data_IF_733076211158
#
_entry.id   IF_733076211158
#
_cell.length_a   1.000
_cell.length_b   1.000
_cell.length_c   1.000
_cell.angle_alpha   90.00
_cell.angle_beta   90.00
_cell.angle_gamma   90.00
#
_symmetry.space_group_name_H-M   'P 1'
#
loop_
_entity.id
_entity.type
_entity.pdbx_description
1 polymer ?
#
# COMPACT_ATOMS: atom_id res chain seq x y z
N UNK A 1 -33.97 4.91 -7.34
CA UNK A 1 -34.57 5.95 -7.98
C UNK A 1 -33.96 5.99 -9.27
N UNK A 2 -34.73 6.67 -10.48
CA UNK A 2 -33.77 7.30 -11.51
C UNK A 2 -33.99 8.36 -11.28
N UNK A 3 -33.04 9.08 -11.76
CA UNK A 3 -33.05 10.48 -11.91
C UNK A 3 -33.94 11.03 -12.75
N UNK A 4 -34.58 12.23 -12.38
CA UNK A 4 -35.30 12.94 -13.58
C UNK A 4 -34.62 13.65 -14.57
N UNK A 5 -35.13 14.17 -15.42
CA UNK A 5 -34.60 15.15 -16.43
C UNK A 5 -35.60 16.49 -16.06
N UNK A 6 -34.95 17.46 -15.82
CA UNK A 6 -35.53 18.94 -16.22
C UNK A 6 -34.94 20.18 -16.76
N UNK A 7 -35.63 20.66 -17.01
CA UNK A 7 -35.42 22.01 -18.03
C UNK A 7 -34.45 22.77 -17.67
N UNK A 8 -33.03 22.79 -18.34
CA UNK A 8 -32.10 23.45 -18.29
C UNK A 8 -32.40 24.75 -18.79
N UNK A 9 -32.21 25.83 -18.13
CA UNK A 9 -32.36 26.92 -18.64
C UNK A 9 -30.72 27.97 -19.42
N UNK A 10 -29.81 27.14 -19.39
CA UNK A 10 -28.89 27.55 -20.58
C UNK A 10 -29.41 27.21 -21.77
N UNK A 11 -29.43 25.97 -21.87
CA UNK A 11 -29.55 25.47 -23.50
C UNK A 11 -31.04 25.10 -23.61
N UNK A 12 -32.09 25.31 -22.48
CA UNK A 12 -34.00 24.88 -23.14
C UNK A 12 -34.23 23.31 -23.54
N UNK A 13 -33.04 22.64 -23.33
CA UNK A 13 -33.25 21.32 -23.09
C UNK A 13 -33.83 20.38 -22.24
N UNK A 14 -33.98 19.03 -21.80
CA UNK A 14 -34.46 18.55 -20.37
C UNK A 14 -33.50 17.35 -20.51
N UNK A 15 -32.80 17.98 -19.25
CA UNK A 15 -31.13 17.05 -18.73
C UNK A 15 -31.17 16.91 -17.87
N UNK A 16 -29.93 15.93 -17.46
CA UNK A 16 -29.82 16.04 -16.05
C UNK A 16 -29.12 17.25 -15.21
N UNK A 17 -29.76 17.44 -14.57
CA UNK A 17 -29.14 18.85 -13.71
C UNK A 17 -28.08 18.65 -12.71
N UNK A 18 -27.08 19.64 -13.23
CA UNK A 18 -25.51 19.55 -12.45
C UNK A 18 -25.43 20.08 -11.42
N UNK A 19 -25.92 21.46 -11.80
CA UNK A 19 -25.87 22.43 -10.63
C UNK A 19 -27.77 23.54 -10.35
N UNK A 20 -27.81 23.80 -9.25
CA UNK A 20 -28.84 24.99 -9.28
C UNK A 20 -28.42 26.11 -8.41
N UNK A 21 -29.20 27.27 -9.11
CA UNK A 21 -28.64 28.46 -8.17
C UNK A 21 -29.96 29.43 -8.52
N UNK A 22 -30.70 29.42 -7.22
CA UNK A 22 -32.26 29.59 -6.56
C UNK A 22 -32.91 28.80 -7.52
N UNK A 23 -33.84 29.19 -8.56
CA UNK A 23 -34.68 28.46 -9.03
C UNK A 23 -34.35 28.09 -10.66
N UNK A 24 -33.04 28.87 -11.17
CA UNK A 24 -32.68 27.85 -12.08
C UNK A 24 -31.45 26.89 -12.01
N UNK A 25 -31.96 26.25 -13.20
CA UNK A 25 -31.56 24.66 -13.39
C UNK A 25 -30.11 24.89 -14.30
N UNK A 26 -29.48 24.20 -14.21
CA UNK A 26 -27.91 24.02 -15.53
C UNK A 26 -27.52 22.35 -15.88
N UNK A 27 -27.68 22.31 -17.27
CA UNK A 27 -27.15 20.90 -16.83
C UNK A 27 -25.53 21.21 -16.86
N UNK A 28 -24.52 20.02 -16.64
CA UNK A 28 -23.19 20.19 -16.62
C UNK A 28 -22.16 21.27 -17.70
N UNK A 29 -22.95 20.96 -19.27
CA UNK A 29 -21.84 21.56 -20.35
C UNK A 29 -22.64 23.37 -19.70
N UNK A 30 -24.03 23.62 -20.15
CA UNK A 30 -24.45 25.25 -19.49
C UNK A 30 -23.66 25.82 -18.43
N UNK A 31 -23.55 24.93 -17.36
CA UNK A 31 -22.60 25.42 -15.73
C UNK A 31 -21.45 25.40 -16.01
N UNK A 32 -20.84 24.78 -17.36
CA UNK A 32 -19.16 25.19 -17.20
C UNK A 32 -19.33 26.42 -18.27
N UNK A 33 -19.97 26.69 -19.24
CA UNK A 33 -19.66 27.54 -19.42
C UNK A 33 -20.18 28.63 -19.12
N UNK A 34 -21.03 29.04 -18.44
CA UNK A 34 -21.42 29.83 -17.35
C UNK A 34 -20.17 30.12 -16.09
N UNK A 35 -19.95 29.90 -16.03
CA UNK A 35 -18.97 29.56 -14.84
C UNK A 35 -17.61 29.35 -15.63
N UNK A 36 -16.94 30.79 -15.87
CA UNK A 36 -15.19 30.44 -16.50
C UNK A 36 -14.30 29.78 -15.14
N UNK A 37 -13.95 29.14 -15.70
CA UNK A 37 -13.00 27.97 -14.89
C UNK A 37 -11.62 29.14 -14.66
N UNK A 38 -11.74 29.59 -13.52
CA UNK A 38 -10.34 30.13 -13.10
C UNK A 38 -9.14 29.15 -13.32
N UNK A 39 -7.98 29.66 -14.50
CA UNK A 39 -6.87 28.73 -14.17
C UNK A 39 -6.37 28.74 -13.04
N UNK A 40 -6.10 26.90 -12.92
CA UNK A 40 -5.92 26.94 -11.37
C UNK A 40 -3.88 27.81 -11.65
N UNK A 41 -3.99 28.61 -10.56
CA UNK A 41 -2.52 28.73 -10.32
C UNK A 41 -1.66 28.15 -9.84
N UNK A 42 -1.13 26.65 -10.59
CA UNK A 42 -0.18 26.07 -10.52
C UNK A 42 1.17 26.91 -9.49
N UNK A 43 1.37 27.29 -8.49
CA UNK A 43 2.48 27.50 -7.82
C UNK A 43 3.67 26.63 -7.88
N UNK A 44 4.16 26.79 -8.08
CA UNK A 44 5.34 25.97 -7.93
C UNK A 44 5.21 25.45 -6.53
N UNK A 45 5.41 24.55 -6.17
CA UNK A 45 5.49 23.90 -4.58
C UNK A 45 6.92 23.96 -3.96
N UNK A 46 7.15 24.97 -3.13
CA UNK A 46 8.93 25.40 -2.73
C UNK A 46 8.83 24.14 -2.08
N UNK A 47 10.53 23.83 -2.76
CA UNK A 47 11.35 22.70 -2.39
C UNK A 47 11.15 22.77 -0.73
N UNK A 48 10.53 21.58 -0.22
CA UNK A 48 11.04 21.52 1.15
C UNK A 48 12.49 21.53 1.84
N UNK A 49 12.94 22.74 2.74
CA UNK A 49 14.32 22.94 3.36
C UNK A 49 14.78 21.58 3.85
N UNK A 50 13.63 20.45 4.28
CA UNK A 50 13.70 19.70 5.42
C UNK A 50 13.79 18.07 4.60
N UNK A 51 14.92 17.00 4.33
CA UNK A 51 14.82 15.64 3.23
C UNK A 51 13.43 15.09 4.47
N UNK A 52 13.00 14.59 3.26
CA UNK A 52 12.14 12.91 3.21
C UNK A 52 12.51 12.40 4.47
N UNK A 53 12.16 11.89 5.38
CA UNK A 53 12.65 11.02 6.07
C UNK A 53 11.51 9.60 5.15
N UNK A 54 12.58 8.49 5.52
CA UNK A 54 12.84 7.31 4.74
C UNK A 54 11.73 6.34 5.59
N UNK A 55 11.59 7.17 6.93
CA UNK A 55 10.61 6.24 7.69
C UNK A 55 10.09 6.93 8.63
N UNK A 56 8.56 7.00 9.17
CA UNK A 56 8.09 7.22 10.00
C UNK A 56 8.75 6.66 11.39
N UNK A 57 8.43 8.10 12.35
CA UNK A 57 8.87 7.53 13.81
C UNK A 57 8.13 6.62 14.48
N UNK A 58 7.13 5.92 14.11
CA UNK A 58 6.44 5.13 14.35
C UNK A 58 6.97 3.79 13.74
N UNK A 59 7.81 3.74 12.44
CA UNK A 59 7.97 2.30 11.80
C UNK A 59 10.04 2.40 12.36
N UNK A 60 10.56 3.30 12.67
CA UNK A 60 11.86 3.06 13.51
C UNK A 60 11.66 2.95 14.48
N UNK A 61 10.46 2.99 15.95
CA UNK A 61 10.52 2.33 17.09
C UNK A 61 10.46 1.33 16.85
N UNK A 62 9.31 0.55 15.83
CA UNK A 62 9.42 -0.65 15.68
C UNK A 62 10.23 -1.94 15.26
N UNK A 63 11.07 -0.94 13.97
CA UNK A 63 12.22 -1.49 13.97
C UNK A 63 13.69 -1.75 14.76
N UNK A 64 13.51 -0.86 15.77
CA UNK A 64 14.02 -1.56 16.86
C UNK A 64 14.05 -2.14 17.88
N UNK A 65 12.92 -2.52 17.96
CA UNK A 65 12.33 -4.04 19.07
C UNK A 65 12.62 -4.81 17.67
N UNK A 66 12.47 -4.79 16.49
CA UNK A 66 12.44 -6.29 15.48
C UNK A 66 13.93 -6.56 15.29
N UNK A 67 15.13 -5.56 15.31
CA UNK A 67 16.42 -5.67 15.44
C UNK A 67 16.74 -6.78 16.72
N UNK A 68 16.70 -6.06 17.71
CA UNK A 68 16.75 -6.78 19.00
C UNK A 68 16.13 -8.25 19.01
N UNK A 69 14.56 -8.65 18.85
CA UNK A 69 13.89 -9.86 18.67
C UNK A 69 14.60 -10.55 16.88
N UNK A 70 15.58 -10.23 16.42
CA UNK A 70 15.99 -10.76 15.08
C UNK A 70 16.83 -11.44 15.50
N UNK A 71 17.67 -10.65 16.02
CA UNK A 71 19.27 -11.21 16.99
C UNK A 71 18.87 -12.45 18.30
N UNK A 72 18.01 -12.61 18.53
CA UNK A 72 17.84 -13.75 19.75
C UNK A 72 17.23 -14.38 18.85
N UNK A 73 16.57 -14.53 17.70
CA UNK A 73 15.65 -15.49 16.96
C UNK A 73 16.53 -16.23 16.03
N UNK A 74 17.74 -15.80 15.59
CA UNK A 74 18.73 -16.69 14.81
C UNK A 74 19.33 -17.16 15.74
N UNK A 75 20.09 -16.47 17.02
CA UNK A 75 20.70 -17.30 17.92
C UNK A 75 20.02 -18.66 18.12
N UNK A 76 18.72 -19.00 18.21
CA UNK A 76 17.61 -19.82 18.73
C UNK A 76 17.71 -20.54 17.39
N UNK A 77 17.81 -20.11 16.34
CA UNK A 77 17.15 -21.00 15.22
C UNK A 77 18.56 -20.74 14.15
N UNK A 78 19.38 -21.30 14.21
CA UNK A 78 20.81 -21.02 13.28
C UNK A 78 20.53 -21.65 12.29
N UNK A 79 19.62 -22.95 12.15
CA UNK A 79 19.82 -23.53 10.69
C UNK A 79 18.69 -23.15 9.79
N UNK A 80 18.38 -23.13 8.56
CA UNK A 80 17.72 -22.69 7.70
C UNK A 80 16.61 -23.66 7.82
N UNK A 81 15.07 -23.34 7.86
CA UNK A 81 14.08 -24.15 8.05
C UNK A 81 13.52 -24.42 6.71
N UNK A 82 13.99 -23.71 5.36
CA UNK A 82 12.93 -23.72 4.41
C UNK A 82 13.87 -25.07 3.56
N UNK A 83 15.15 -25.30 3.65
CA UNK A 83 15.90 -26.58 3.20
C UNK A 83 15.70 -26.96 2.14
N UNK A 84 15.22 -25.23 1.06
CA UNK A 84 15.29 -25.55 -0.44
C UNK A 84 16.67 -26.11 -1.58
N UNK A 85 16.47 -26.53 -2.63
CA UNK A 85 17.49 -26.23 -3.32
C UNK A 85 18.67 -25.31 -3.54
N UNK A 86 20.06 -25.16 -3.30
CA UNK A 86 21.03 -24.99 -3.38
C UNK A 86 20.70 -23.92 -1.58
N UNK A 87 20.18 -24.68 -0.89
CA UNK A 87 20.10 -23.94 1.00
C UNK A 87 21.76 -23.86 0.89
N UNK A 88 22.38 -23.00 1.77
CA UNK A 88 23.65 -22.64 2.41
C UNK A 88 23.71 -23.26 3.85
N UNK A 89 22.46 -23.76 4.45
CA UNK A 89 22.05 -24.71 5.74
C UNK A 89 22.17 -23.41 6.67
N UNK A 90 23.21 -22.57 6.49
CA UNK A 90 23.00 -21.76 8.13
C UNK A 90 22.10 -19.89 7.43
N UNK A 91 21.13 -19.58 8.38
CA UNK A 91 20.39 -19.19 8.63
C UNK A 91 21.20 -17.50 8.59
N UNK A 92 20.53 -16.77 8.10
CA UNK A 92 20.91 -15.50 7.99
C UNK A 92 19.66 -14.22 7.82
N UNK A 93 18.80 -14.69 7.68
CA UNK A 93 17.62 -13.81 7.57
C UNK A 93 16.66 -14.71 8.01
N UNK A 94 15.43 -13.50 7.70
CA UNK A 94 14.28 -14.10 8.38
C UNK A 94 12.84 -13.55 7.51
N UNK A 95 12.30 -14.91 7.59
CA UNK A 95 11.25 -14.60 6.26
C UNK A 95 9.79 -14.54 7.44
N UNK A 96 9.06 -13.38 7.09
CA UNK A 96 7.78 -13.30 7.40
C UNK A 96 6.39 -14.20 6.71
N UNK A 97 6.44 -14.99 7.17
CA UNK A 97 5.20 -16.05 6.96
C UNK A 97 3.92 -15.41 6.12
N UNK A 98 3.46 -14.41 7.02
CA UNK A 98 2.22 -13.43 7.25
C UNK A 98 2.78 -11.99 6.26
N UNK A 99 3.73 -11.81 6.19
CA UNK A 99 4.02 -10.46 5.99
C UNK A 99 4.40 -9.47 6.98
N UNK A 100 4.82 -8.23 6.91
CA UNK A 100 5.48 -7.60 7.92
C UNK A 100 4.79 -6.77 8.75
N UNK A 101 3.56 -5.98 7.89
CA UNK A 101 2.17 -5.34 8.45
C UNK A 101 2.23 -5.16 9.91
N UNK A 102 1.19 -5.50 10.25
CA UNK A 102 0.90 -6.07 11.92
C UNK A 102 1.75 -7.44 12.63
N UNK A 103 2.20 -8.49 11.60
CA UNK A 103 2.82 -9.27 12.43
C UNK A 103 4.50 -8.61 12.17
N UNK A 104 5.44 -7.51 11.93
CA UNK A 104 6.26 -7.54 11.74
C UNK A 104 7.17 -7.66 13.03
N UNK A 105 6.54 -8.02 14.34
CA UNK A 105 7.84 -8.04 15.42
C UNK A 105 6.86 -9.46 16.28
N UNK A 106 6.04 -10.22 15.36
CA UNK A 106 5.96 -11.43 16.21
C UNK A 106 6.27 -12.52 15.47
N UNK A 107 7.13 -13.04 16.51
CA UNK A 107 8.28 -14.40 16.30
C UNK A 107 7.32 -15.95 15.75
N UNK A 108 6.45 -15.91 16.53
CA UNK A 108 5.91 -16.65 15.44
C UNK A 108 5.46 -16.97 14.04
N UNK A 109 5.15 -15.92 13.49
CA UNK A 109 4.95 -16.10 12.15
C UNK A 109 6.61 -16.14 11.81
N UNK A 110 7.46 -15.91 12.12
CA UNK A 110 8.72 -16.05 11.14
C UNK A 110 9.29 -17.30 11.07
N UNK A 111 10.19 -16.90 9.89
CA UNK A 111 10.95 -18.48 9.52
C UNK A 111 12.27 -17.93 9.33
N UNK A 112 13.18 -19.15 10.18
CA UNK A 112 14.77 -18.95 9.75
C UNK A 112 15.07 -18.85 8.85
N UNK A 113 15.81 -18.23 7.60
CA UNK A 113 16.18 -18.92 6.61
C UNK A 113 17.49 -18.01 5.79
N UNK A 114 18.06 -19.14 5.53
CA UNK A 114 19.24 -18.77 4.19
C UNK A 114 19.01 -17.48 3.48
N UNK A 115 19.84 -16.61 2.92
CA UNK A 115 19.64 -15.62 1.82
C UNK A 115 18.85 -16.54 0.34
N UNK A 116 19.70 -17.53 0.12
CA UNK A 116 19.05 -18.07 -1.23
C UNK A 116 17.69 -18.51 -1.02
N UNK A 117 17.56 -19.16 -0.02
CA UNK A 117 16.29 -19.34 0.38
C UNK A 117 15.28 -18.39 0.16
N UNK A 118 15.57 -17.36 1.04
CA UNK A 118 14.56 -16.39 1.16
C UNK A 118 14.13 -15.69 -0.17
N UNK A 119 15.63 -15.45 -0.89
CA UNK A 119 15.12 -14.88 -2.56
C UNK A 119 14.37 -15.56 -3.02
N UNK A 120 14.32 -17.03 -3.36
CA UNK A 120 13.56 -17.82 -3.63
C UNK A 120 12.09 -18.10 -3.23
N UNK A 121 11.71 -18.15 -2.22
CA UNK A 121 10.50 -17.62 -1.13
C UNK A 121 9.70 -16.51 -2.01
N UNK A 122 10.21 -15.33 -2.15
CA UNK A 122 10.12 -14.44 -2.96
C UNK A 122 9.53 -14.04 -3.73
N UNK A 123 10.02 -14.68 -5.13
CA UNK A 123 10.10 -15.18 -6.29
C UNK A 123 9.48 -16.02 -6.66
N UNK A 124 8.92 -17.13 -5.96
CA UNK A 124 7.93 -18.18 -5.96
C UNK A 124 7.16 -17.86 -4.91
N UNK A 125 6.12 -17.31 -4.94
CA UNK A 125 5.42 -17.15 -3.66
C UNK A 125 4.08 -17.88 -3.43
N UNK A 126 3.80 -19.00 -4.79
CA UNK A 126 2.31 -20.18 -4.98
C UNK A 126 3.33 -21.19 -4.81
N UNK A 127 4.25 -21.77 -4.78
CA UNK A 127 5.21 -22.78 -4.49
C UNK A 127 5.28 -22.81 -2.86
N UNK A 128 6.43 -21.40 -2.71
CA UNK A 128 5.90 -21.04 -0.99
C UNK A 128 5.17 -21.56 0.15
N UNK A 129 3.68 -21.14 -0.83
CA UNK A 129 2.46 -21.27 -0.13
C UNK A 129 2.54 -22.99 0.26
N UNK A 130 1.95 -23.66 -0.68
CA UNK A 130 2.15 -24.95 -1.07
C UNK A 130 3.04 -25.77 -0.35
N UNK A 131 4.19 -25.37 0.08
CA UNK A 131 5.12 -25.86 1.17
C UNK A 131 5.27 -25.34 2.20
N UNK A 132 4.48 -24.48 2.78
CA UNK A 132 3.97 -23.93 3.79
C UNK A 132 4.77 -22.64 4.28
N UNK A 133 5.87 -22.75 3.82
CA UNK A 133 6.89 -21.64 3.97
C UNK A 133 6.33 -20.05 3.68
N UNK A 134 5.19 -19.96 3.34
CA UNK A 134 4.13 -18.55 3.25
C UNK A 134 3.04 -18.61 3.22
N UNK A 135 2.09 -17.82 4.04
CA UNK A 135 1.11 -18.03 4.16
C UNK A 135 -0.09 -16.57 3.21
N UNK A 136 -0.82 -17.34 2.51
CA UNK A 136 -1.55 -16.28 1.73
C UNK A 136 -2.77 -15.27 2.67
N UNK A 137 -1.97 -13.89 1.83
CA UNK A 137 -3.02 -13.22 2.57
C UNK A 137 -4.40 -12.63 1.96
N UNK A 138 -5.00 -12.46 3.10
CA UNK A 138 -6.40 -12.18 3.37
C UNK A 138 -6.75 -10.83 2.76
#
# INVERSE_FOLDING_TARGET
>A
MKAKRKLCVGCGKEQFIWKSEGRYKYCKACWLTKVPTKPLNKTPLKPSKKPIRHKSSKMTALDTVYSKLRVNYLEQYPLCCASLPNCTKKSTDIHHKKGRGKYHNDPTTWLSVCRTCHDWIETHPTEAIELGLSIKRN
#
